data_IF_273193319985
#
_entry.id   IF_273193319985
#
_cell.length_a   1.000
_cell.length_b   1.000
_cell.length_c   1.000
_cell.angle_alpha   90.00
_cell.angle_beta   90.00
_cell.angle_gamma   90.00
#
_symmetry.space_group_name_H-M   'P 1'
#
loop_
_entity.id
_entity.type
_entity.pdbx_description
1 polymer ?
#
# COMPACT_ATOMS: atom_id res chain seq x y z
N UNK A 1 -22.56 21.62 0.47
CA UNK A 1 -21.97 20.99 -0.04
C UNK A 1 -20.81 20.49 0.33
N UNK A 2 -20.34 19.84 0.77
CA UNK A 2 -18.56 19.55 1.57
C UNK A 2 -18.31 18.73 0.36
N UNK A 3 -17.63 18.78 -0.62
CA UNK A 3 -16.92 18.24 -1.46
C UNK A 3 -15.57 17.41 -1.36
N UNK A 4 -15.71 17.49 -0.19
CA UNK A 4 -13.82 16.72 0.68
C UNK A 4 -14.16 15.40 1.58
N UNK A 5 -15.61 14.97 1.61
CA UNK A 5 -15.73 14.01 2.65
C UNK A 5 -15.87 12.07 1.36
N UNK A 6 -16.65 12.69 0.38
CA UNK A 6 -16.26 11.95 -0.51
C UNK A 6 -15.17 11.48 -1.76
N UNK A 7 -13.86 11.84 -1.16
CA UNK A 7 -12.58 11.82 -2.10
C UNK A 7 -12.13 10.46 -0.87
N UNK A 8 -12.24 10.51 0.65
CA UNK A 8 -12.09 9.62 1.77
C UNK A 8 -12.46 8.77 1.79
N UNK A 9 -14.05 8.85 1.10
CA UNK A 9 -14.69 7.29 1.66
C UNK A 9 -14.80 6.01 0.53
N UNK A 10 -14.30 6.65 -0.70
CA UNK A 10 -14.11 5.73 -1.56
C UNK A 10 -12.65 5.11 -2.33
N UNK A 11 -11.22 5.59 -1.49
CA UNK A 11 -10.29 4.94 -1.20
C UNK A 11 -10.61 3.59 -0.94
N UNK A 12 -11.35 2.87 0.33
CA UNK A 12 -11.62 2.00 0.90
C UNK A 12 -12.37 0.91 -0.67
N UNK A 13 -13.16 1.68 -0.91
CA UNK A 13 -14.03 1.02 -2.17
C UNK A 13 -12.94 0.48 -3.14
N UNK A 14 -12.08 1.27 -3.46
CA UNK A 14 -10.85 1.34 -4.49
C UNK A 14 -9.74 0.25 -3.96
N UNK A 15 -9.57 0.47 -3.20
CA UNK A 15 -8.61 -0.98 -2.44
C UNK A 15 -9.24 -2.21 -2.23
N UNK A 16 -10.47 -2.46 -1.88
CA UNK A 16 -11.48 -3.52 -2.07
C UNK A 16 -11.23 -4.20 -4.31
N UNK A 17 -11.67 -2.91 -4.62
CA UNK A 17 -12.17 -3.53 -6.07
C UNK A 17 -10.10 -3.51 -6.28
N UNK A 18 -8.97 -2.71 -6.15
CA UNK A 18 -7.56 -3.51 -6.46
C UNK A 18 -7.28 -5.03 -5.86
N UNK A 19 -7.96 -5.39 -4.84
CA UNK A 19 -7.92 -6.72 -3.84
C UNK A 19 -8.47 -7.87 -4.92
N UNK A 20 -9.91 -7.51 -5.34
CA UNK A 20 -10.88 -8.05 -6.06
C UNK A 20 -10.52 -8.98 -7.48
N UNK A 21 -9.59 -7.67 -7.75
CA UNK A 21 -9.23 -7.81 -9.09
C UNK A 21 -7.07 -8.59 -9.28
N UNK A 22 -6.97 -9.00 -8.23
CA UNK A 22 -5.28 -9.78 -7.57
C UNK A 22 -4.51 -8.42 -8.26
N UNK A 23 -4.83 -7.10 -7.81
CA UNK A 23 -3.84 -6.11 -8.55
C UNK A 23 -3.28 -5.61 -6.87
N UNK A 24 -2.08 -4.67 -7.48
CA UNK A 24 -0.86 -4.57 -6.86
C UNK A 24 -1.07 -3.00 -6.20
N UNK A 25 -0.45 -2.78 -5.10
CA UNK A 25 -0.46 -1.80 -4.71
C UNK A 25 1.24 -0.73 -4.84
N UNK A 26 1.17 -0.25 -4.68
CA UNK A 26 2.48 0.39 -4.36
C UNK A 26 3.40 0.61 -3.18
N UNK A 27 4.18 0.41 -2.50
CA UNK A 27 4.75 0.66 -0.69
C UNK A 27 6.05 1.10 -1.27
N UNK A 28 6.43 2.14 -0.25
CA UNK A 28 7.83 2.54 -0.25
C UNK A 28 8.14 2.98 1.31
N UNK A 29 9.58 2.66 1.70
CA UNK A 29 9.74 3.30 2.82
C UNK A 29 9.74 4.81 3.35
N UNK A 30 9.25 5.10 4.50
CA UNK A 30 9.07 6.27 4.67
C UNK A 30 10.50 7.14 5.06
N UNK A 31 11.07 8.22 4.19
CA UNK A 31 11.94 8.81 3.96
C UNK A 31 11.54 10.30 4.63
N UNK A 32 12.47 10.60 5.47
CA UNK A 32 12.19 12.36 5.75
C UNK A 32 11.99 13.47 5.04
N UNK A 33 12.67 12.89 4.17
CA UNK A 33 12.82 14.13 2.86
C UNK A 33 11.07 13.74 1.89
N UNK A 34 10.04 13.21 2.35
CA UNK A 34 8.93 13.03 1.60
C UNK A 34 9.45 12.10 0.24
N UNK A 35 10.53 12.23 -0.27
CA UNK A 35 10.28 11.70 -1.93
C UNK A 35 11.00 10.15 -1.41
N UNK A 36 9.98 9.13 -1.97
CA UNK A 36 10.59 7.49 -1.81
C UNK A 36 11.61 6.74 -2.64
N UNK A 37 12.52 6.88 -1.97
CA UNK A 37 13.91 6.42 -2.60
C UNK A 37 13.65 5.13 -3.73
N UNK A 38 12.75 4.49 -2.53
CA UNK A 38 12.61 3.49 -3.78
C UNK A 38 11.20 2.79 -3.78
N UNK A 39 10.49 2.05 -4.97
CA UNK A 39 9.16 1.78 -4.79
C UNK A 39 8.64 0.61 -5.12
N UNK A 40 8.34 -0.19 -4.61
CA UNK A 40 7.79 -1.43 -4.96
C UNK A 40 6.11 -1.47 -5.39
N UNK A 41 6.05 -2.67 -6.53
CA UNK A 41 4.55 -2.95 -6.68
C UNK A 41 4.53 -4.03 -6.14
N UNK A 42 3.62 -4.22 -4.84
CA UNK A 42 3.18 -5.73 -4.53
C UNK A 42 1.59 -5.97 -4.20
N UNK A 43 1.41 -6.79 -4.66
CA UNK A 43 0.32 -7.46 -5.00
C UNK A 43 -0.52 -8.03 -3.51
N UNK A 44 -1.39 -7.80 -3.30
CA UNK A 44 -2.48 -8.18 -2.03
C UNK A 44 -3.20 -9.06 -2.37
N UNK A 45 -2.65 -9.64 -1.16
CA UNK A 45 -3.02 -11.12 -0.72
C UNK A 45 -4.05 -11.41 0.18
N UNK A 46 -3.92 -10.69 1.28
CA UNK A 46 -5.35 -10.20 2.42
C UNK A 46 -5.92 -8.91 2.63
N UNK A 47 -6.72 -8.70 2.46
CA UNK A 47 -7.48 -7.22 3.13
C UNK A 47 -8.35 -7.54 4.29
N UNK A 48 -8.14 -6.72 5.38
CA UNK A 48 -8.74 -6.57 6.69
C UNK A 48 -9.22 -5.67 6.99
N UNK A 49 -10.19 -5.22 7.71
CA UNK A 49 -10.50 -3.76 8.70
C UNK A 49 -8.91 -2.86 9.38
N UNK A 50 -8.24 -3.98 9.70
CA UNK A 50 -6.82 -3.51 10.60
C UNK A 50 -5.63 -3.59 10.01
N UNK A 51 -5.61 -4.34 8.42
CA UNK A 51 -4.19 -4.95 8.13
C UNK A 51 -3.99 -5.75 6.23
N UNK A 52 -3.29 -5.09 5.88
CA UNK A 52 -3.33 -5.86 4.54
C UNK A 52 -1.43 -6.54 4.29
N UNK A 53 -2.63 -7.58 4.29
CA UNK A 53 -1.06 -8.59 3.33
C UNK A 53 -0.75 -8.26 2.06
N UNK A 54 0.26 -8.54 2.16
CA UNK A 54 0.90 -7.82 0.99
C UNK A 54 1.77 -9.41 0.39
N UNK A 55 2.32 -9.45 -0.82
CA UNK A 55 3.71 -10.59 -0.90
C UNK A 55 4.57 -9.59 -1.14
N UNK A 56 5.51 -10.46 -0.60
CA UNK A 56 6.90 -9.81 -0.26
C UNK A 56 7.79 -9.09 -1.21
N UNK A 57 8.11 -7.64 -1.04
CA UNK A 57 8.31 -7.32 -2.19
C UNK A 57 10.17 -7.58 -2.60
N UNK A 58 9.98 -7.76 -4.00
CA UNK A 58 11.13 -7.61 -4.52
C UNK A 58 11.66 -7.12 -5.57
N UNK A 59 13.23 -7.13 -5.02
CA UNK A 59 14.43 -6.10 -5.91
C UNK A 59 15.19 -7.08 -6.39
N UNK A 60 16.12 -6.99 -8.22
CA UNK A 60 16.49 -7.78 -8.70
C UNK A 60 16.87 -9.62 -8.56
N UNK A 61 14.93 -9.87 -8.37
CA UNK A 61 14.90 -11.25 -8.30
C UNK A 61 15.31 -11.87 -6.70
N UNK A 62 15.68 -11.00 -5.79
CA UNK A 62 15.28 -11.46 -4.56
C UNK A 62 14.59 -10.72 -3.60
N UNK A 63 13.59 -11.43 -2.86
CA UNK A 63 12.54 -11.34 -1.86
C UNK A 63 13.74 -10.98 -0.78
N UNK A 64 12.82 -9.67 -0.13
CA UNK A 64 13.92 -9.49 1.30
C UNK A 64 12.64 -9.39 2.42
N UNK A 65 12.23 -9.20 3.20
CA UNK A 65 11.56 -9.17 4.49
C UNK A 65 12.06 -7.46 5.07
N UNK A 66 11.06 -6.82 5.14
CA UNK A 66 10.73 -5.67 5.50
C UNK A 66 10.64 -6.11 7.55
N UNK A 67 11.98 -5.06 7.98
CA UNK A 67 11.47 -5.09 10.16
C UNK A 67 9.81 -4.68 10.23
N UNK A 68 9.84 -5.73 11.68
CA UNK A 68 8.23 -4.63 12.21
C UNK A 68 9.00 -3.72 12.29
N UNK A 69 7.52 -2.67 12.53
CA UNK A 69 7.84 -1.08 13.21
C UNK A 69 8.53 -0.56 11.81
N UNK A 70 8.92 -0.73 10.92
CA UNK A 70 9.26 -0.11 9.46
C UNK A 70 7.89 1.16 9.18
N UNK A 71 8.39 2.55 9.01
CA UNK A 71 7.70 2.97 8.96
C UNK A 71 7.11 3.04 6.96
N UNK A 72 6.23 2.73 6.53
CA UNK A 72 5.74 2.78 5.07
C UNK A 72 5.17 3.58 4.13
N UNK A 73 5.18 4.12 3.27
CA UNK A 73 4.19 5.16 2.56
C UNK A 73 3.49 4.09 1.59
N UNK A 74 2.27 4.07 1.45
CA UNK A 74 1.69 3.20 0.51
C UNK A 74 0.97 3.98 -0.27
N UNK A 75 0.68 3.57 -1.68
CA UNK A 75 0.38 4.33 -3.11
C UNK A 75 -0.79 3.82 -3.66
N UNK A 76 -1.66 4.47 -4.13
CA UNK A 76 -2.76 3.16 -5.47
C UNK A 76 -3.00 4.14 -6.18
N UNK A 77 -3.21 3.74 -7.37
CA UNK A 77 -3.91 4.28 -8.60
C UNK A 77 -4.91 4.05 -9.25
N UNK A 78 -5.99 4.60 -9.11
CA UNK A 78 -7.86 4.06 -9.74
C UNK A 78 -8.10 5.10 -10.98
N UNK A 79 -7.52 4.98 -12.08
CA UNK A 79 -7.96 5.70 -13.26
C UNK A 79 -7.12 7.01 -12.93
N UNK A 80 -7.49 8.33 -12.83
CA UNK A 80 -6.23 9.12 -12.43
C UNK A 80 -6.68 9.97 -11.14
N UNK A 81 -7.13 8.81 -10.34
CA UNK A 81 -6.79 9.84 -8.70
C UNK A 81 -5.69 8.53 -8.08
N UNK A 82 -4.63 9.40 -7.17
CA UNK A 82 -3.80 8.37 -6.97
C UNK A 82 -4.17 8.89 -5.29
N UNK A 83 -4.27 7.83 -3.91
CA UNK A 83 -4.40 7.77 -2.88
C UNK A 83 -3.14 7.40 -2.71
N UNK A 84 -2.49 8.39 -1.33
CA UNK A 84 -1.25 8.02 -0.24
C UNK A 84 -2.13 7.64 1.25
N UNK A 85 -0.70 6.95 1.55
CA UNK A 85 -1.68 6.42 3.05
C UNK A 85 -0.37 6.18 3.10
N UNK A 86 -0.14 5.90 4.92
CA UNK A 86 1.00 6.07 5.70
C UNK A 86 0.70 4.56 6.67
N UNK A 87 1.90 4.27 6.76
CA UNK A 87 1.18 2.35 7.42
C UNK A 87 2.52 2.04 8.11
N UNK A 88 2.57 1.35 8.55
CA UNK A 88 3.71 0.43 9.60
C UNK A 88 3.60 -0.84 9.13
N UNK A 89 5.05 -2.13 9.04
CA UNK A 89 5.09 -3.12 9.21
C UNK A 89 4.77 -3.94 10.73
N UNK A 90 3.35 -4.81 10.27
CA UNK A 90 3.08 -5.35 11.64
C UNK A 90 3.53 -6.82 11.69
N UNK A 91 4.49 -7.13 10.52
CA UNK A 91 4.93 -8.27 10.95
C UNK A 91 5.43 -9.17 9.26
N UNK A 92 5.90 -10.74 9.72
CA UNK A 92 5.95 -11.17 7.94
C UNK A 92 4.17 -12.40 8.53
N UNK A 93 3.63 -12.82 7.85
CA UNK A 93 2.97 -14.05 7.89
C UNK A 93 3.52 -14.98 7.16
N UNK A 94 3.20 -15.83 7.87
CA UNK A 94 4.02 -17.23 7.80
C UNK A 94 3.31 -18.14 6.71
#
# INVERSE_FOLDING_TARGET
MPANRSRTERWRDGLQQIFERHGGIEISVASDDDQPDLIWRVRILRLTDDEIVVERPSAMGATFDLCEGTALVGGMVIGQNRWMFHTEVTGVTE
#
